data_IF_590689868881
#
_entry.id   IF_590689868881
#
_cell.length_a   1.000
_cell.length_b   1.000
_cell.length_c   1.000
_cell.angle_alpha   90.00
_cell.angle_beta   90.00
_cell.angle_gamma   90.00
#
_symmetry.space_group_name_H-M   'P 1'
#
loop_
_entity.id
_entity.type
_entity.pdbx_description
1 polymer ?
#
# COMPACT_ATOMS: atom_id res chain seq x y z
N UNK A 1 13.71 -12.79 10.74
CA UNK A 1 12.55 -12.74 10.10
C UNK A 1 12.60 -13.32 8.77
N UNK A 2 11.61 -14.44 8.85
CA UNK A 2 11.60 -14.07 7.17
C UNK A 2 10.43 -12.87 6.23
N UNK A 3 10.84 -13.29 4.87
CA UNK A 3 10.12 -11.89 4.18
C UNK A 3 8.49 -12.63 4.65
N UNK A 4 7.79 -11.46 4.97
CA UNK A 4 6.43 -11.63 4.82
C UNK A 4 5.18 -11.63 3.51
N UNK A 5 4.67 -12.12 2.73
CA UNK A 5 4.29 -12.12 1.95
C UNK A 5 2.47 -11.26 1.54
N UNK A 6 2.50 -10.73 1.33
CA UNK A 6 1.03 -9.98 1.52
C UNK A 6 0.66 -10.67 0.04
N UNK A 7 -0.88 -10.63 0.48
CA UNK A 7 -2.08 -11.26 -0.98
C UNK A 7 -1.61 -10.70 -2.02
N UNK A 8 -2.85 -10.43 -3.18
CA UNK A 8 -2.53 -9.72 -4.56
C UNK A 8 -3.73 -8.91 -4.38
N UNK A 9 -4.28 -8.82 -6.35
CA UNK A 9 -5.40 -7.99 -6.75
C UNK A 9 -6.64 -8.37 -5.66
N UNK A 10 -7.07 -7.53 -5.12
CA UNK A 10 -8.98 -7.90 -4.55
C UNK A 10 -10.09 -7.20 -5.35
N UNK A 11 -9.35 -6.30 -6.12
CA UNK A 11 -10.64 -6.20 -7.17
C UNK A 11 -11.04 -6.73 -8.67
N UNK A 12 -9.49 -7.45 -8.57
CA UNK A 12 -9.30 -8.46 -9.88
C UNK A 12 -10.61 -9.66 -9.47
N UNK A 13 -9.93 -9.78 -8.30
CA UNK A 13 -10.63 -11.41 -7.57
C UNK A 13 -11.98 -11.19 -7.40
N UNK A 14 -12.55 -10.34 -7.33
CA UNK A 14 -13.75 -9.54 -6.67
C UNK A 14 -14.64 -9.68 -8.44
N UNK A 15 -14.10 -8.86 -9.39
CA UNK A 15 -14.82 -8.84 -10.82
C UNK A 15 -14.79 -10.43 -10.99
N UNK A 16 -13.99 -11.46 -11.04
CA UNK A 16 -14.09 -12.06 -11.46
C UNK A 16 -15.31 -13.23 -10.92
N UNK A 17 -15.73 -12.77 -9.67
CA UNK A 17 -16.63 -13.67 -8.53
C UNK A 17 -17.46 -12.59 -9.03
N UNK A 18 -17.96 -12.19 -10.51
CA UNK A 18 -19.70 -11.05 -10.30
C UNK A 18 -19.09 -9.77 -10.17
N UNK A 19 -18.40 -9.22 -9.56
CA UNK A 19 -18.53 -7.58 -9.41
C UNK A 19 -18.28 -6.78 -10.76
N UNK A 20 -19.26 -6.35 -11.30
CA UNK A 20 -20.02 -5.70 -12.06
C UNK A 20 -19.05 -4.31 -12.32
N UNK A 21 -18.86 -3.86 -13.42
CA UNK A 21 -18.03 -2.71 -13.75
C UNK A 21 -18.69 -1.41 -13.29
N UNK A 22 -17.75 -0.32 -12.38
CA UNK A 22 -18.58 0.53 -11.84
C UNK A 22 -19.23 0.74 -10.22
N UNK A 23 -19.49 -0.55 -10.29
CA UNK A 23 -19.93 -1.24 -8.74
C UNK A 23 -19.07 -0.86 -7.80
N UNK A 24 -19.62 -0.45 -6.37
CA UNK A 24 -18.00 0.04 -5.34
C UNK A 24 -18.31 -1.53 -4.67
N UNK A 25 -17.03 -1.85 -4.96
CA UNK A 25 -16.07 -2.73 -4.16
C UNK A 25 -16.72 -3.14 -2.55
N UNK A 26 -16.22 -1.85 -1.93
CA UNK A 26 -16.44 -1.71 -0.47
C UNK A 26 -17.67 -2.35 0.27
N UNK A 27 -18.70 -2.02 -0.62
CA UNK A 27 -20.28 -2.30 -0.51
C UNK A 27 -20.75 -3.90 -0.67
N UNK A 28 -19.46 -4.87 -0.74
CA UNK A 28 -19.91 -6.08 -0.91
C UNK A 28 -19.33 -6.35 0.43
N UNK A 29 -18.82 -5.49 1.08
CA UNK A 29 -18.55 -6.15 2.64
C UNK A 29 -20.20 -6.08 3.58
N UNK A 30 -21.01 -5.51 3.39
CA UNK A 30 -22.20 -5.36 3.71
C UNK A 30 -23.02 -6.80 2.79
N UNK A 31 -23.09 -5.97 1.48
CA UNK A 31 -23.81 -6.55 1.00
C UNK A 31 -23.95 -8.57 0.61
N UNK A 32 -22.70 -8.88 0.24
CA UNK A 32 -22.13 -10.23 0.19
C UNK A 32 -20.44 -10.29 0.59
N UNK A 33 -20.44 -10.54 2.13
CA UNK A 33 -19.52 -10.30 3.14
C UNK A 33 -18.67 -12.10 2.41
N UNK A 34 -19.49 -13.16 2.43
CA UNK A 34 -18.89 -14.35 2.14
C UNK A 34 -17.87 -14.31 0.35
N UNK A 35 -18.24 -13.03 -0.46
CA UNK A 35 -17.54 -13.40 -1.61
C UNK A 35 -16.17 -12.25 -1.34
N UNK A 36 -15.89 -11.55 -0.15
CA UNK A 36 -15.15 -10.92 0.04
C UNK A 36 -14.07 -12.52 0.82
N UNK A 37 -14.78 -12.78 1.92
CA UNK A 37 -14.14 -13.95 2.53
C UNK A 37 -13.84 -14.99 1.71
N UNK A 38 -14.25 -15.23 0.65
CA UNK A 38 -13.69 -16.29 -0.64
C UNK A 38 -12.42 -15.76 -0.54
N UNK A 39 -12.13 -14.57 -1.34
CA UNK A 39 -11.03 -14.22 -1.79
C UNK A 39 -9.82 -14.06 -0.85
N UNK A 40 -9.95 -13.41 0.05
CA UNK A 40 -9.40 -13.19 1.47
C UNK A 40 -8.55 -15.20 1.73
N UNK A 41 -9.66 -16.27 1.73
CA UNK A 41 -9.48 -17.24 2.10
C UNK A 41 -8.25 -18.09 0.75
N UNK A 42 -8.95 -17.88 -0.44
CA UNK A 42 -8.17 -18.04 -1.40
C UNK A 42 -6.27 -17.61 -1.72
N UNK A 43 -6.46 -16.34 -1.24
CA UNK A 43 -4.93 -16.05 -0.77
C UNK A 43 -4.12 -16.64 0.48
N UNK A 44 -4.74 -16.95 1.55
CA UNK A 44 -4.07 -17.51 2.61
C UNK A 44 -3.90 -19.18 2.24
N UNK A 45 -4.56 -19.71 1.52
CA UNK A 45 -4.40 -21.09 0.98
C UNK A 45 -3.31 -21.24 0.02
N UNK A 46 -3.10 -19.65 -0.65
CA UNK A 46 -1.81 -19.68 -1.83
C UNK A 46 -0.39 -19.36 -1.02
N UNK A 47 -0.41 -19.48 0.53
CA UNK A 47 0.41 -19.29 1.48
C UNK A 47 0.91 -17.71 1.70
N UNK A 48 0.40 -16.42 1.74
CA UNK A 48 0.17 -15.63 2.12
C UNK A 48 0.47 -15.32 3.56
N UNK A 49 0.93 -14.62 4.15
CA UNK A 49 0.76 -13.73 5.50
C UNK A 49 0.60 -13.25 6.16
N UNK A 50 0.18 -11.88 5.08
CA UNK A 50 -0.91 -11.01 5.25
C UNK A 50 -2.09 -10.59 4.11
N UNK A 51 -3.61 -10.64 4.78
CA UNK A 51 -4.13 -9.67 3.86
C UNK A 51 -4.69 -8.91 3.86
N UNK A 52 -5.09 -8.30 2.55
CA UNK A 52 -4.99 -6.81 2.70
C UNK A 52 -7.18 -6.67 2.27
N UNK A 53 -7.98 -5.75 3.70
CA UNK A 53 -8.72 -5.72 3.84
C UNK A 53 -9.44 -5.18 2.57
N UNK A 54 -10.85 -5.53 1.88
CA UNK A 54 -11.34 -4.66 1.23
C UNK A 54 -11.96 -3.56 1.65
N UNK A 55 -11.35 -2.18 1.91
CA UNK A 55 -11.23 -1.20 2.29
C UNK A 55 -10.72 0.30 1.62
N UNK A 56 -10.34 -0.14 0.33
CA UNK A 56 -9.25 0.62 -0.31
C UNK A 56 -10.02 2.26 -0.71
N UNK A 57 -11.18 1.99 -0.99
CA UNK A 57 -12.24 2.89 -1.34
C UNK A 57 -13.21 3.33 -0.26
N UNK A 58 -13.15 2.86 1.12
CA UNK A 58 -13.92 2.99 2.17
C UNK A 58 -13.66 4.77 2.65
N UNK A 59 -12.73 5.56 2.14
CA UNK A 59 -12.92 6.91 2.56
C UNK A 59 -14.25 7.21 2.44
N UNK A 60 -14.89 8.34 3.43
CA UNK A 60 -15.79 9.73 3.22
C UNK A 60 -16.11 10.30 1.71
N UNK A 61 -14.86 10.48 1.51
CA UNK A 61 -14.78 11.44 -0.04
C UNK A 61 -15.37 9.74 -1.01
N UNK A 62 -14.22 9.24 -1.10
CA UNK A 62 -14.90 7.74 -2.00
C UNK A 62 -16.45 7.19 -1.88
N UNK A 63 -16.54 6.83 -0.68
CA UNK A 63 -18.06 6.16 -0.66
C UNK A 63 -19.00 7.03 -1.14
N UNK A 64 -19.29 9.18 -1.23
CA UNK A 64 -19.77 9.49 -1.34
C UNK A 64 -20.31 9.29 -2.99
N UNK A 65 -19.48 9.25 -3.31
CA UNK A 65 -19.51 9.14 -5.08
C UNK A 65 -20.63 8.05 -5.09
N UNK A 66 -20.66 6.97 -4.36
CA UNK A 66 -21.58 5.62 -4.44
C UNK A 66 -23.17 6.23 -3.49
N UNK A 67 -23.16 7.19 -2.94
CA UNK A 67 -23.94 7.95 -2.21
C UNK A 67 -24.19 6.71 -0.56
N UNK A 68 -23.10 6.44 -0.23
CA UNK A 68 -22.55 5.45 0.70
C UNK A 68 -21.90 6.27 2.12
N UNK A 69 -21.64 7.63 2.15
CA UNK A 69 -20.95 8.03 3.02
C UNK A 69 -21.26 7.82 4.52
N UNK A 70 -22.57 7.80 4.90
CA UNK A 70 -23.21 7.29 5.78
C UNK A 70 -22.96 5.62 6.67
N UNK A 71 -22.69 4.89 5.39
CA UNK A 71 -21.96 3.54 5.92
C UNK A 71 -20.83 3.41 6.51
N UNK A 72 -19.46 4.73 5.68
CA UNK A 72 -18.63 4.12 6.19
C UNK A 72 -17.94 3.53 7.41
N UNK A 73 -18.74 4.20 8.45
CA UNK A 73 -18.27 2.97 10.05
C UNK A 73 -18.63 1.69 9.78
N UNK A 74 -19.70 1.16 9.23
CA UNK A 74 -20.02 0.00 8.89
C UNK A 74 -19.08 -0.93 7.85
N UNK A 75 -19.27 -0.50 6.65
CA UNK A 75 -18.45 -0.95 5.50
C UNK A 75 -16.67 -1.46 6.19
N UNK A 76 -16.37 0.36 6.89
CA UNK A 76 -14.95 -0.23 7.37
C UNK A 76 -15.13 -1.50 8.18
N UNK A 77 -15.27 -1.11 9.30
CA UNK A 77 -15.35 -2.26 10.47
C UNK A 77 -15.52 -4.09 10.26
N UNK A 78 -16.44 -4.11 9.11
CA UNK A 78 -17.12 -5.07 8.69
C UNK A 78 -15.50 -5.86 7.54
N UNK A 79 -14.97 -4.57 6.78
CA UNK A 79 -14.00 -5.45 6.14
C UNK A 79 -12.87 -5.95 7.02
N UNK A 80 -12.56 -5.62 7.94
CA UNK A 80 -11.39 -5.90 8.99
C UNK A 80 -11.99 -7.03 9.41
N UNK A 81 -13.07 -7.34 9.79
CA UNK A 81 -14.07 -8.68 10.50
C UNK A 81 -13.70 -9.47 9.54
N UNK A 82 -14.41 -9.03 8.04
CA UNK A 82 -14.09 -10.43 7.63
C UNK A 82 -12.99 -11.19 7.29
N UNK A 83 -11.98 -10.15 6.93
CA UNK A 83 -10.37 -10.81 7.02
C UNK A 83 -9.83 -11.35 8.16
N UNK A 84 -10.55 -10.92 9.71
CA UNK A 84 -10.13 -11.78 10.63
C UNK A 84 -10.78 -12.89 10.55
N UNK A 85 -11.79 -13.32 10.34
CA UNK A 85 -12.80 -14.19 10.68
C UNK A 85 -12.05 -14.99 9.93
N UNK A 86 -11.48 -14.75 8.65
CA UNK A 86 -10.80 -16.08 7.28
C UNK A 86 -9.46 -16.39 7.68
N UNK A 87 -8.52 -15.80 8.80
CA UNK A 87 -7.36 -15.51 9.23
C UNK A 87 -7.51 -16.50 10.55
N UNK A 88 -8.63 -16.39 11.58
CA UNK A 88 -8.81 -17.80 12.12
C UNK A 88 -9.40 -18.39 12.36
N UNK A 89 -10.70 -19.06 10.87
CA UNK A 89 -10.79 -20.18 10.39
C UNK A 89 -9.64 -21.21 9.44
N UNK A 90 -8.69 -20.40 8.56
CA UNK A 90 -7.13 -20.87 8.88
C UNK A 90 -6.23 -21.15 9.37
N UNK A 91 -6.03 -20.54 10.47
CA UNK A 91 -5.65 -20.73 11.59
C UNK A 91 -4.77 -20.19 11.28
N UNK A 92 -4.54 -18.89 10.68
CA UNK A 92 -3.03 -17.95 10.17
C UNK A 92 -3.51 -16.61 9.60
N UNK A 93 -2.31 -16.02 9.43
CA UNK A 93 -2.29 -14.67 8.85
C UNK A 93 -2.72 -13.46 9.35
N UNK A 94 -2.11 -12.38 9.10
CA UNK A 94 -1.96 -10.97 9.71
C UNK A 94 -3.47 -10.48 8.23
N UNK A 95 -4.01 -9.15 9.15
CA UNK A 95 -5.00 -8.04 8.88
C UNK A 95 -3.92 -7.09 8.70
N UNK A 96 -3.69 -6.59 7.16
CA UNK A 96 -3.76 -4.95 6.84
C UNK A 96 -4.55 -4.29 6.41
N UNK A 97 -5.61 -3.19 7.29
CA UNK A 97 -6.51 -2.29 6.77
C UNK A 97 -5.97 -1.51 5.86
N UNK A 98 -6.65 -1.38 4.49
CA UNK A 98 -6.37 -0.61 2.95
C UNK A 98 -7.02 0.42 3.49
N UNK A 99 -6.07 1.78 2.99
CA UNK A 99 -6.24 2.76 2.80
C UNK A 99 -5.99 3.37 1.92
N UNK A 100 -7.11 3.72 0.55
CA UNK A 100 -6.43 4.48 -0.44
C UNK A 100 -6.69 6.22 -0.59
N UNK A 101 -5.99 6.92 -1.79
CA UNK A 101 -6.18 7.98 -2.14
C UNK A 101 -8.11 8.31 -2.25
N UNK A 102 -7.80 9.55 -1.62
CA UNK A 102 -9.43 10.07 -1.98
C UNK A 102 -9.46 10.61 -3.30
N UNK A 103 -8.55 10.78 -4.18
CA UNK A 103 -8.92 11.38 -5.57
C UNK A 103 -8.91 12.76 -5.72
N UNK A 104 -8.84 13.53 -4.51
CA UNK A 104 -8.76 14.91 -4.24
C UNK A 104 -7.51 15.13 -3.94
N UNK A 105 -6.78 16.39 -4.39
CA UNK A 105 -5.50 17.31 -4.08
C UNK A 105 -5.43 17.75 -3.10
N UNK A 106 -4.46 18.15 -2.02
CA UNK A 106 -4.20 19.34 -1.34
C UNK A 106 -3.98 20.75 -2.01
N UNK A 107 -4.56 21.86 -1.48
CA UNK A 107 -3.71 22.85 -1.41
C UNK A 107 -2.53 22.97 -1.56
N UNK A 108 -1.59 23.64 -2.43
CA UNK A 108 -2.53 24.59 -3.85
C UNK A 108 -2.80 23.87 -5.27
N UNK A 109 -2.26 22.72 -5.04
CA UNK A 109 -2.68 21.58 -6.10
C UNK A 109 -4.31 21.40 -6.26
N UNK A 110 -4.96 21.36 -5.57
CA UNK A 110 -6.56 21.19 -5.34
C UNK A 110 -6.89 22.22 -4.55
N UNK A 111 -8.00 21.91 -4.11
CA UNK A 111 -8.91 22.59 -3.53
C UNK A 111 -9.31 22.18 -1.63
N UNK A 112 -8.99 21.16 -1.24
CA UNK A 112 -9.07 20.38 -0.34
C UNK A 112 -7.80 21.00 0.51
N UNK A 113 -8.44 21.76 1.91
CA UNK A 113 -7.30 21.98 2.82
C UNK A 113 -6.51 21.00 3.16
N UNK A 114 -4.96 21.23 3.80
CA UNK A 114 -4.52 20.16 4.54
C UNK A 114 -4.85 19.74 5.58
N UNK A 115 -5.71 20.10 7.06
CA UNK A 115 -6.59 19.94 8.03
C UNK A 115 -7.49 19.10 7.89
N UNK A 116 -8.54 19.51 6.46
CA UNK A 116 -9.88 18.91 6.14
C UNK A 116 -9.27 17.26 5.17
N UNK A 117 -8.20 17.05 5.35
CA UNK A 117 -7.44 16.31 4.13
C UNK A 117 -7.57 14.79 5.68
N UNK A 118 -6.76 15.34 6.78
CA UNK A 118 -6.51 15.03 7.90
C UNK A 118 -7.86 14.18 8.53
N UNK A 119 -8.87 15.15 8.49
CA UNK A 119 -10.04 14.64 9.42
C UNK A 119 -10.66 13.89 8.12
N UNK A 120 -10.46 13.41 6.88
CA UNK A 120 -11.08 12.50 5.67
C UNK A 120 -10.63 11.38 6.49
N UNK A 121 -9.36 11.38 6.35
CA UNK A 121 -8.38 9.87 6.36
C UNK A 121 -8.77 9.78 8.11
N UNK A 122 -8.95 10.50 9.27
CA UNK A 122 -8.91 10.32 10.55
C UNK A 122 -10.65 9.33 10.70
N UNK A 123 -11.57 9.84 9.95
CA UNK A 123 -12.73 8.98 10.02
C UNK A 123 -12.55 7.69 9.70
N UNK A 124 -12.17 7.25 8.06
CA UNK A 124 -12.11 6.10 8.26
C UNK A 124 -10.68 5.19 9.09
N UNK A 125 -9.82 6.25 9.49
CA UNK A 125 -8.47 5.33 10.17
C UNK A 125 -9.42 4.83 11.54
N UNK A 126 -10.07 5.60 12.17
CA UNK A 126 -10.63 5.25 13.31
C UNK A 126 -12.06 4.16 13.49
N UNK A 127 -12.38 3.98 12.26
CA UNK A 127 -13.72 2.59 11.53
C UNK A 127 -12.57 1.65 11.97
N UNK A 128 -11.83 1.68 10.67
CA UNK A 128 -10.57 0.39 10.60
C UNK A 128 -9.66 -0.29 12.00
N UNK A 129 -9.27 1.08 12.93
CA UNK A 129 -8.76 0.81 14.10
C UNK A 129 -9.36 0.28 15.48
N UNK A 130 -10.43 0.51 15.07
CA UNK A 130 -12.08 -0.14 16.20
C UNK A 130 -11.81 -1.54 15.72
N UNK A 131 -11.65 -2.17 15.11
CA UNK A 131 -11.77 -3.58 14.68
C UNK A 131 -10.84 -4.28 15.04
N UNK A 132 -9.21 -3.54 15.15
CA UNK A 132 -8.16 -4.31 15.55
C UNK A 132 -7.21 -4.96 14.31
N UNK A 133 -7.20 -4.53 13.31
CA UNK A 133 -6.42 -5.02 12.48
C UNK A 133 -4.92 -4.85 12.77
N UNK A 134 -3.91 -5.49 12.38
CA UNK A 134 -2.33 -5.56 12.66
C UNK A 134 -1.73 -5.11 12.06
N UNK A 135 -2.10 -4.51 11.01
CA UNK A 135 -1.31 -2.55 10.57
C UNK A 135 -2.63 -2.08 9.92
N UNK A 136 -2.20 -0.51 9.53
CA UNK A 136 -2.97 0.10 8.44
C UNK A 136 -2.12 0.42 7.75
N UNK A 137 -2.37 0.06 5.81
CA UNK A 137 -1.71 0.50 4.88
C UNK A 137 -2.55 1.39 4.05
N UNK A 138 -1.84 2.54 4.26
CA UNK A 138 -1.64 3.57 3.18
C UNK A 138 -1.12 3.11 1.79
N UNK A 139 -2.24 2.91 0.92
CA UNK A 139 -0.99 2.55 -0.39
C UNK A 139 -1.57 3.09 -1.69
N UNK A 140 -1.02 3.09 -2.59
CA UNK A 140 -1.16 3.78 -4.38
C UNK A 140 -1.61 5.24 -4.22
N UNK A 141 -0.73 5.84 -3.09
CA UNK A 141 -0.52 7.35 -3.16
C UNK A 141 0.66 7.68 -3.90
N UNK A 142 -0.18 8.92 -4.76
CA UNK A 142 0.55 9.31 -5.97
C UNK A 142 1.06 11.17 -5.56
N UNK A 143 0.11 11.01 -4.50
CA UNK A 143 0.83 12.75 -3.85
C UNK A 143 1.06 12.59 -2.49
N UNK A 144 2.72 13.13 -1.98
CA UNK A 144 3.04 13.48 -0.53
C UNK A 144 2.31 14.33 -0.27
N UNK A 145 1.55 14.68 0.15
CA UNK A 145 0.82 15.97 0.47
C UNK A 145 -0.27 15.48 1.38
N UNK A 146 -1.39 14.45 -0.11
CA UNK A 146 -2.12 13.68 1.07
C UNK A 146 -1.54 12.46 1.80
N UNK A 147 -0.19 11.95 1.04
CA UNK A 147 0.15 10.68 1.83
C UNK A 147 0.34 10.91 3.21
N UNK A 148 1.13 12.57 3.55
CA UNK A 148 1.22 13.18 5.09
C UNK A 148 0.08 13.32 5.43
N UNK A 149 -1.37 13.73 5.45
CA UNK A 149 -2.23 14.24 5.75
C UNK A 149 -2.80 12.42 6.58
N UNK A 150 -2.98 11.49 5.10
CA UNK A 150 -3.51 10.21 5.95
C UNK A 150 -2.90 9.67 7.20
N UNK A 151 -0.79 9.64 7.19
CA UNK A 151 -0.20 9.44 7.98
C UNK A 151 -0.16 9.68 9.60
N UNK A 152 -0.33 11.64 9.76
CA UNK A 152 -1.21 11.62 10.51
C UNK A 152 -2.10 11.83 11.23
N UNK A 153 -3.40 11.38 10.34
CA UNK A 153 -4.54 11.03 10.71
C UNK A 153 -4.59 9.64 11.57
N UNK A 154 -3.82 8.58 10.61
CA UNK A 154 -3.59 7.50 10.90
C UNK A 154 -2.72 7.43 12.93
N UNK A 155 -1.74 8.51 12.84
CA UNK A 155 -0.88 8.74 14.00
C UNK A 155 -1.51 9.21 15.26
N UNK A 156 -2.69 10.26 14.92
CA UNK A 156 -3.78 10.82 15.79
C UNK A 156 -4.90 9.37 16.00
N UNK A 157 -5.31 8.60 15.69
CA UNK A 157 -6.10 7.57 15.95
C UNK A 157 -5.87 6.77 17.07
N UNK A 158 -4.79 6.04 16.30
CA UNK A 158 -4.21 4.87 17.10
C UNK A 158 -2.87 4.47 17.24
N UNK A 159 -2.24 3.39 17.70
CA UNK A 159 -0.77 3.48 17.59
C UNK A 159 -0.47 1.87 16.94
N UNK A 160 -1.58 1.49 16.09
CA UNK A 160 -1.27 0.58 14.54
C UNK A 160 -0.18 0.91 14.07
N UNK A 161 0.75 0.06 14.16
CA UNK A 161 2.01 -0.07 12.99
C UNK A 161 1.07 0.68 11.24
N UNK A 162 1.47 1.71 11.04
CA UNK A 162 1.37 2.07 9.62
C UNK A 162 2.16 2.18 8.32
N UNK A 163 1.78 1.29 7.55
CA UNK A 163 2.55 0.92 6.35
C UNK A 163 2.52 2.01 5.40
N UNK A 164 3.18 3.03 4.44
CA UNK A 164 3.43 3.75 3.50
C UNK A 164 3.65 3.50 2.20
N UNK A 165 3.11 3.30 1.25
CA UNK A 165 3.21 2.61 -0.03
C UNK A 165 2.38 3.64 -0.94
N UNK A 166 3.84 4.17 -1.58
CA UNK A 166 3.42 5.33 -2.88
C UNK A 166 3.30 4.69 -4.49
N UNK A 167 3.26 5.18 -5.16
CA UNK A 167 3.01 4.96 -6.59
C UNK A 167 4.12 5.66 -7.52
N UNK A 168 4.58 4.86 -8.16
CA UNK A 168 5.77 6.31 -8.77
C UNK A 168 5.39 5.93 -11.07
N UNK A 169 5.50 6.98 -11.38
CA UNK A 169 5.46 6.75 -13.11
C UNK A 169 7.15 6.28 -12.78
N UNK A 170 7.38 5.98 -14.45
CA UNK A 170 8.67 5.83 -15.49
C UNK A 170 9.58 6.09 -15.00
N UNK A 171 9.69 7.50 -14.44
CA UNK A 171 10.81 8.12 -14.32
C UNK A 171 11.18 8.41 -12.63
N UNK A 172 10.74 7.13 -12.05
CA UNK A 172 10.79 6.95 -10.48
C UNK A 172 10.21 8.11 -9.92
N UNK A 173 9.48 8.79 -10.20
CA UNK A 173 8.71 10.18 -9.77
C UNK A 173 7.35 9.87 -9.32
N UNK A 174 6.53 10.47 -8.57
CA UNK A 174 5.05 10.27 -8.26
C UNK A 174 4.48 11.03 -9.23
N UNK A 175 3.24 10.99 -9.48
CA UNK A 175 2.35 11.86 -10.13
C UNK A 175 2.92 13.62 -10.49
N UNK A 176 3.06 13.72 -8.62
CA UNK A 176 3.41 15.36 -8.63
C UNK A 176 5.18 15.21 -8.10
N UNK A 177 5.44 15.05 -8.95
CA UNK A 177 7.11 15.29 -9.18
C UNK A 177 7.85 14.37 -7.59
N UNK A 178 7.34 13.82 -6.95
CA UNK A 178 7.72 13.26 -5.69
C UNK A 178 9.32 12.33 -5.89
N UNK A 179 9.79 12.14 -5.42
CA UNK A 179 11.12 11.13 -5.36
C UNK A 179 11.35 10.42 -4.53
N UNK A 180 11.48 8.71 -4.28
CA UNK A 180 11.21 7.89 -3.40
C UNK A 180 12.07 8.53 -2.12
N UNK A 181 13.47 9.19 -2.47
CA UNK A 181 14.15 9.47 -1.36
C UNK A 181 13.60 10.36 -0.37
N UNK A 182 13.46 11.57 -1.37
CA UNK A 182 12.12 12.54 -0.44
C UNK A 182 10.49 11.87 -0.14
N UNK A 183 10.01 11.52 -0.41
CA UNK A 183 9.47 10.57 0.38
C UNK A 183 9.56 9.63 1.43
N UNK A 184 10.57 8.97 0.85
CA UNK A 184 11.61 7.95 2.88
C UNK A 184 11.61 9.37 3.90
N UNK A 185 12.74 10.18 3.32
CA UNK A 185 13.31 10.92 4.55
C UNK A 185 11.25 11.63 5.28
N UNK A 186 10.80 12.02 4.35
CA UNK A 186 9.37 12.70 4.95
C UNK A 186 8.28 11.49 5.79
N UNK A 187 8.36 10.27 5.58
CA UNK A 187 7.42 9.65 5.89
C UNK A 187 8.20 8.84 6.76
N UNK A 188 9.65 8.09 6.75
CA UNK A 188 10.34 7.99 8.24
C UNK A 188 9.92 9.10 9.57
N UNK A 189 10.21 10.48 9.36
CA UNK A 189 10.34 11.77 10.09
C UNK A 189 8.87 11.82 10.48
N UNK A 190 7.77 11.73 10.24
CA UNK A 190 6.33 11.52 10.38
C UNK A 190 5.39 9.96 10.76
N UNK A 191 6.66 8.90 11.12
CA UNK A 191 6.16 7.96 12.20
C UNK A 191 5.60 7.07 11.46
N UNK A 192 6.26 6.82 9.76
CA UNK A 192 5.65 5.73 8.85
C UNK A 192 6.41 4.27 9.96
N UNK A 193 5.84 3.12 9.91
CA UNK A 193 6.74 2.26 10.30
C UNK A 193 7.24 0.78 9.35
N UNK A 194 6.77 1.49 8.28
CA UNK A 194 7.55 0.45 6.67
C UNK A 194 7.07 1.43 5.87
N UNK A 195 7.79 1.30 4.59
CA UNK A 195 7.74 2.30 3.54
C UNK A 195 8.37 1.44 2.47
N UNK A 196 7.35 1.77 0.86
CA UNK A 196 7.66 1.05 -0.21
C UNK A 196 6.58 1.43 -1.32
N UNK A 197 6.59 0.56 -2.24
CA UNK A 197 5.55 1.15 -3.28
C UNK A 197 4.68 0.11 -3.90
N UNK A 198 3.71 0.38 -4.57
CA UNK A 198 3.03 -0.57 -5.26
C UNK A 198 2.45 0.03 -6.29
N UNK A 199 1.61 -0.91 -7.27
CA UNK A 199 0.94 -0.34 -8.15
C UNK A 199 2.36 -0.30 -9.51
N UNK A 200 1.85 1.05 -10.07
CA UNK A 200 3.04 1.53 -11.14
C UNK A 200 2.93 0.84 -12.41
N UNK A 201 3.77 -0.30 -12.35
CA UNK A 201 3.75 -0.93 -13.24
C UNK A 201 4.15 -2.65 -12.91
N UNK A 202 5.17 -3.50 -13.51
CA UNK A 202 5.34 -4.68 -13.06
C UNK A 202 6.51 -4.64 -12.37
N UNK A 203 7.17 -5.61 -12.07
CA UNK A 203 8.76 -5.50 -11.02
C UNK A 203 9.58 -4.68 -11.39
N UNK A 204 9.79 -5.18 -13.00
CA UNK A 204 11.31 -4.61 -13.76
C UNK A 204 10.84 -2.61 -13.31
N UNK A 205 10.02 -2.18 -12.99
CA UNK A 205 9.38 -0.84 -13.28
C UNK A 205 9.97 -0.36 -11.44
N UNK A 206 9.42 -1.43 -10.88
CA UNK A 206 9.76 -0.60 -9.66
C UNK A 206 11.17 -1.05 -8.59
N UNK A 207 11.84 -2.05 -9.36
CA UNK A 207 13.07 -1.97 -9.19
C UNK A 207 14.08 -0.71 -8.63
N UNK A 208 13.81 -0.36 -9.60
CA UNK A 208 14.95 1.31 -8.91
C UNK A 208 14.57 2.48 -8.39
N UNK A 209 13.37 2.07 -7.86
CA UNK A 209 12.23 2.93 -6.81
C UNK A 209 12.67 2.35 -5.47
N UNK A 210 12.82 1.05 -5.80
CA UNK A 210 13.21 -0.38 -4.10
C UNK A 210 14.70 0.14 -4.28
N UNK A 211 15.41 0.26 -4.60
CA UNK A 211 17.12 0.69 -4.63
C UNK A 211 17.41 2.43 -3.89
N UNK A 212 16.75 3.39 -4.86
CA UNK A 212 16.43 4.35 -3.97
C UNK A 212 16.08 4.62 -2.49
N UNK A 213 14.78 3.51 -2.56
CA UNK A 213 14.01 3.55 -0.92
C UNK A 213 15.58 3.23 0.21
N UNK A 214 16.20 1.89 -0.44
CA UNK A 214 17.29 1.04 0.56
C UNK A 214 18.17 1.89 0.70
N UNK A 215 18.39 2.67 -0.07
CA UNK A 215 20.08 3.47 0.04
C UNK A 215 19.22 4.99 1.24
N UNK A 216 18.43 5.20 1.35
CA UNK A 216 17.76 6.68 2.11
C UNK A 216 17.23 5.81 3.33
N UNK A 217 16.48 4.95 3.85
CA UNK A 217 15.61 4.70 5.18
C UNK A 217 16.23 3.35 5.45
N UNK A 218 16.43 3.06 6.48
CA UNK A 218 16.96 1.98 7.48
C UNK A 218 15.36 1.02 7.97
N UNK A 219 13.96 1.88 7.63
CA UNK A 219 12.80 1.39 7.44
C UNK A 219 12.72 -0.42 7.33
N UNK A 220 11.69 -1.08 7.18
CA UNK A 220 11.12 -2.21 6.87
C UNK A 220 11.16 -1.42 5.23
N UNK A 221 10.85 -2.46 4.20
CA UNK A 221 10.78 -2.19 3.01
C UNK A 221 9.72 -3.20 2.45
N UNK A 222 8.51 -2.36 1.84
CA UNK A 222 7.64 -2.84 0.84
C UNK A 222 7.15 -2.68 -0.42
N UNK A 223 7.07 -4.35 -1.13
CA UNK A 223 7.19 -3.93 -2.74
C UNK A 223 5.62 -4.77 -3.39
N UNK A 224 4.69 -4.17 -4.01
CA UNK A 224 4.04 -4.74 -4.63
C UNK A 224 3.10 -4.61 -5.63
N UNK A 225 4.42 -5.21 -6.77
CA UNK A 225 3.80 -4.69 -8.00
C UNK A 225 2.88 -5.43 -8.76
N UNK A 226 2.21 -4.81 -10.02
CA UNK A 226 1.22 -5.34 -10.84
C UNK A 226 1.76 -6.60 -11.35
N UNK A 227 0.97 -7.16 -11.93
CA UNK A 227 1.35 -8.84 -12.84
C UNK A 227 1.65 -8.41 -14.12
N UNK A 228 2.96 -7.00 -14.30
CA UNK A 228 3.15 -6.82 -15.64
C UNK A 228 2.58 -5.49 -15.79
N UNK A 229 2.66 -4.41 -16.83
CA UNK A 229 2.16 -3.30 -17.31
C UNK A 229 0.76 -3.64 -17.71
N UNK A 230 -0.14 -2.87 -17.15
CA UNK A 230 -1.72 -3.30 -17.81
C UNK A 230 -1.76 -2.82 -19.31
N UNK A 231 -2.33 -3.35 -20.23
CA UNK A 231 -2.45 -3.76 -21.57
C UNK A 231 -4.16 -3.07 -21.20
N UNK A 232 -3.93 -2.32 -22.27
CA UNK A 232 -6.03 -2.30 -22.80
C UNK A 232 -6.48 -2.49 -24.16
N UNK A 233 -7.21 -3.31 -24.36
CA UNK A 233 -7.56 -3.60 -25.36
C UNK A 233 -9.34 -3.98 -25.57
N UNK A 234 -9.84 -3.24 -26.16
CA UNK A 234 -11.93 -3.07 -26.45
C UNK A 234 -12.01 -2.68 -25.38
N UNK A 235 -11.39 -1.72 -24.61
CA UNK A 235 -12.04 -1.15 -23.15
C UNK A 235 -11.56 -2.32 -21.64
N UNK A 236 -11.41 -3.53 -22.05
CA UNK A 236 -10.81 -4.38 -21.04
C UNK A 236 -9.14 -4.35 -21.00
N UNK A 237 -9.10 -3.90 -19.12
CA UNK A 237 -7.67 -3.94 -19.29
C UNK A 237 -7.22 -5.40 -18.63
N UNK A 238 -6.12 -5.78 -18.94
CA UNK A 238 -5.55 -6.89 -18.71
C UNK A 238 -3.86 -6.97 -18.07
N UNK A 239 -2.98 -7.83 -17.64
CA UNK A 239 -1.90 -7.93 -17.08
C UNK A 239 -1.31 -8.84 -17.56
N UNK A 240 -0.25 -9.18 -18.75
CA UNK A 240 0.72 -10.24 -19.03
C UNK A 240 1.10 -10.71 -18.47
N UNK A 241 1.67 -10.62 -17.15
CA UNK A 241 3.07 -11.39 -16.83
C UNK A 241 1.99 -12.91 -16.04
N UNK A 242 2.48 -14.05 -16.46
CA UNK A 242 2.01 -15.14 -15.41
C UNK A 242 2.67 -14.96 -14.54
N UNK A 243 2.34 -16.07 -13.33
CA UNK A 243 2.76 -16.09 -12.20
C UNK A 243 3.98 -17.05 -12.29
N UNK A 244 4.61 -17.53 -12.91
CA UNK A 244 5.76 -17.71 -12.75
C UNK A 244 6.91 -16.71 -13.24
N UNK A 245 6.43 -16.24 -14.30
CA UNK A 245 7.38 -14.76 -14.54
C UNK A 245 7.60 -13.90 -13.22
N UNK A 246 6.22 -13.44 -13.02
CA UNK A 246 6.29 -12.78 -11.86
C UNK A 246 7.01 -13.35 -10.69
N UNK A 247 6.93 -14.54 -10.05
CA UNK A 247 7.58 -14.88 -9.24
C UNK A 247 9.48 -14.81 -9.42
N UNK A 248 10.09 -15.20 -10.52
CA UNK A 248 11.16 -14.64 -10.88
C UNK A 248 11.65 -13.18 -10.55
N UNK A 249 10.69 -12.24 -11.45
CA UNK A 249 10.63 -11.01 -11.44
C UNK A 249 10.56 -10.28 -9.91
N UNK A 250 10.33 -11.11 -9.17
CA UNK A 250 10.32 -10.34 -7.69
C UNK A 250 11.75 -10.74 -7.22
N UNK A 251 12.46 -12.22 -7.51
CA UNK A 251 14.15 -11.87 -6.71
C UNK A 251 14.56 -10.92 -7.00
N UNK A 252 15.14 -9.98 -8.15
CA UNK A 252 16.12 -9.12 -7.59
C UNK A 252 15.71 -7.97 -6.81
N UNK A 253 14.74 -7.91 -6.04
CA UNK A 253 14.32 -7.31 -4.75
C UNK A 253 15.34 -8.00 -3.57
N UNK A 254 15.27 -9.06 -3.11
CA UNK A 254 15.88 -9.22 -2.23
C UNK A 254 17.04 -8.74 -1.57
N UNK A 255 18.22 -8.58 -2.81
CA UNK A 255 19.85 -7.84 -2.24
C UNK A 255 19.35 -6.46 -1.82
N UNK A 256 18.10 -5.98 -2.11
CA UNK A 256 17.35 -4.46 -1.12
C UNK A 256 17.23 -4.88 0.37
N UNK A 257 17.31 -5.89 0.64
CA UNK A 257 16.94 -6.20 2.28
C UNK A 257 15.03 -5.96 2.56
N UNK A 258 14.44 -6.04 1.35
CA UNK A 258 13.05 -6.61 1.59
C UNK A 258 12.59 -7.20 2.45
N UNK A 259 11.30 -6.50 3.54
CA UNK A 259 11.01 -7.40 4.94
C UNK A 259 9.45 -7.51 4.32
N UNK A 260 8.87 -6.96 3.34
CA UNK A 260 7.69 -8.06 2.72
C UNK A 260 7.30 -7.37 1.37
N UNK A 261 6.94 -8.23 0.97
CA UNK A 261 6.81 -8.22 -0.62
C UNK A 261 5.08 -8.91 -1.22
N UNK A 262 4.87 -8.72 -1.65
CA UNK A 262 3.31 -9.32 -2.33
C UNK A 262 2.54 -8.63 -3.71
N UNK A 263 1.69 -8.63 -4.07
CA UNK A 263 1.15 -8.56 -5.39
C UNK A 263 0.00 -7.00 -5.77
N UNK A 264 -0.04 -6.61 -6.76
CA UNK A 264 -1.37 -5.45 -7.05
C UNK A 264 -2.27 -5.93 -8.21
N UNK A 265 -2.46 -5.07 -8.73
CA UNK A 265 -3.57 -5.60 -10.00
C UNK A 265 -2.83 -6.75 -10.93
N UNK A 266 -3.87 -7.41 -11.05
CA UNK A 266 -3.99 -8.61 -12.33
C UNK A 266 -3.29 -10.22 -11.43
N UNK A 267 -2.42 -9.52 -10.40
CA UNK A 267 -2.20 -10.78 -9.32
C UNK A 267 -3.16 -11.67 -8.46
N UNK A 268 -2.80 -12.92 -8.88
CA UNK A 268 -4.17 -14.14 -8.71
C UNK A 268 -3.52 -14.86 -7.36
N UNK A 269 -4.66 -16.05 -6.77
CA UNK A 269 -3.30 -16.71 -5.50
C UNK A 269 -2.54 -17.64 -6.39
N UNK A 270 -2.50 -17.98 -7.68
CA UNK A 270 -1.23 -18.93 -8.15
C UNK A 270 -0.01 -18.03 -8.36
N UNK A 271 -0.21 -16.33 -8.35
CA UNK A 271 1.13 -15.63 -8.42
C UNK A 271 1.74 -15.58 -6.79
N UNK A 272 1.13 -15.46 -6.03
CA UNK A 272 1.20 -15.64 -4.65
C UNK A 272 1.75 -16.42 -4.15
N UNK A 273 1.39 -17.70 -4.73
CA UNK A 273 1.86 -19.21 -4.20
C UNK A 273 3.17 -19.30 -4.77
N UNK A 274 3.29 -19.07 -5.36
CA UNK A 274 4.57 -19.04 -6.60
C UNK A 274 6.00 -18.43 -5.95
N UNK A 275 5.22 -17.01 -5.80
CA UNK A 275 6.35 -16.30 -5.00
C UNK A 275 6.34 -16.51 -3.59
N UNK A 276 5.67 -17.14 -2.73
CA UNK A 276 5.62 -17.31 -1.65
C UNK A 276 6.47 -18.49 -1.47
N UNK A 277 6.83 -19.44 -2.71
CA UNK A 277 7.95 -20.47 -2.73
C UNK A 277 9.20 -19.77 -3.73
N UNK A 278 9.01 -18.75 -3.85
CA UNK A 278 10.49 -18.78 -4.33
C UNK A 278 11.35 -17.28 -3.09
N UNK A 279 10.60 -16.74 -2.58
CA UNK A 279 11.29 -16.07 -1.38
C UNK A 279 11.66 -16.94 -0.07
N UNK A 280 11.00 -18.23 -0.27
CA UNK A 280 11.24 -19.16 0.99
C UNK A 280 12.44 -19.45 1.35
N UNK A 281 12.97 -18.95 2.65
CA UNK A 281 14.05 -19.35 3.72
C UNK A 281 15.11 -18.17 3.38
N UNK A 282 13.97 -17.24 2.77
CA UNK A 282 15.34 -15.92 2.92
C UNK A 282 14.84 -15.01 4.04
N UNK A 283 15.65 -14.47 5.08
CA UNK A 283 15.73 -13.79 5.90
C UNK A 283 16.13 -12.06 5.69
N UNK A 284 16.26 -11.41 5.56
CA UNK A 284 16.19 -9.86 5.29
C UNK A 284 17.47 -9.42 6.23
N UNK A 285 18.17 -8.84 5.81
CA UNK A 285 18.98 -8.40 6.51
C UNK A 285 18.77 -7.08 7.51
N UNK A 286 18.77 -6.35 8.31
CA UNK A 286 18.71 -5.01 9.03
C UNK A 286 19.59 -4.09 8.31
N UNK A 287 19.20 -3.41 7.24
CA UNK A 287 19.81 -2.06 6.75
C UNK A 287 20.98 -1.08 7.50
N UNK A 288 21.57 -0.90 7.09
CA UNK A 288 22.71 0.40 8.56
C UNK A 288 23.29 1.15 7.13
N UNK A 289 22.58 2.65 7.22
CA UNK A 289 23.16 3.77 6.42
C UNK A 289 23.85 4.87 7.29
N UNK A 290 24.89 5.22 6.81
CA UNK A 290 25.59 6.14 7.42
C UNK A 290 24.61 7.43 7.60
N UNK A 291 24.44 7.72 9.20
CA UNK A 291 23.49 8.68 9.37
C UNK A 291 24.34 10.08 9.18
N UNK A 292 24.12 10.64 7.77
CA UNK A 292 24.04 11.87 7.44
C UNK A 292 22.92 12.50 7.50
N UNK A 293 22.67 14.07 8.31
CA UNK A 293 21.79 15.08 8.65
C UNK A 293 20.89 14.97 7.31
N UNK A 294 19.54 14.65 6.98
CA UNK A 294 18.71 15.29 5.83
C UNK A 294 17.92 15.98 5.82
N UNK A 295 17.75 16.62 4.93
CA UNK A 295 16.90 17.69 4.37
C UNK A 295 15.87 17.30 3.27
N UNK A 296 14.66 17.13 3.73
CA UNK A 296 13.37 17.21 2.04
C UNK A 296 12.62 17.93 1.86
N UNK A 297 12.86 18.59 0.52
CA UNK A 297 11.76 19.21 -0.38
C UNK A 297 10.75 18.18 -0.88
N UNK A 298 9.53 18.43 -1.22
CA UNK A 298 9.03 17.80 -2.02
C UNK A 298 9.30 17.10 -3.34
N UNK A 299 10.65 17.33 -3.72
CA UNK A 299 11.08 17.40 -4.86
C UNK A 299 13.18 16.53 -4.55
N UNK A 300 13.53 16.93 -3.80
CA UNK A 300 15.05 17.05 -3.46
C UNK A 300 15.18 16.56 -2.11
N UNK A 301 16.27 15.62 -1.71
CA UNK A 301 17.10 15.45 -1.00
C UNK A 301 18.17 16.37 -0.49
N UNK A 302 18.71 16.50 0.30
CA UNK A 302 19.85 17.66 0.44
C UNK A 302 20.48 16.35 1.96
N UNK A 303 21.97 16.05 1.53
CA UNK A 303 22.71 15.38 2.93
C UNK A 303 23.16 16.67 3.18
N UNK A 304 23.36 16.97 4.70
CA UNK A 304 23.72 18.46 5.11
C UNK A 304 25.47 17.88 5.74
N UNK A 305 26.09 16.71 5.70
CA UNK A 305 27.28 16.51 6.34
C UNK A 305 27.97 16.74 7.03
N UNK A 306 26.76 17.21 8.22
CA UNK A 306 26.92 17.68 9.61
C UNK A 306 27.23 18.70 9.72
N UNK A 307 26.44 19.63 8.94
CA UNK A 307 26.70 21.38 8.92
C UNK A 307 25.38 21.67 9.41
N UNK A 308 25.72 22.62 10.92
CA UNK A 308 23.85 23.34 11.41
C UNK A 308 22.88 23.68 9.98
N UNK A 309 21.63 23.87 10.40
CA UNK A 309 20.60 24.31 9.38
C UNK A 309 21.11 25.68 9.35
N UNK A 310 21.33 26.48 10.09
CA UNK A 310 21.81 27.62 9.90
C UNK A 310 22.67 28.10 8.75
N UNK A 311 23.69 27.69 8.15
CA UNK A 311 24.56 27.17 7.12
C UNK A 311 24.20 27.46 5.85
N UNK A 312 22.98 26.28 5.59
CA UNK A 312 22.19 26.06 4.25
C UNK A 312 20.92 27.02 4.19
N UNK A 313 20.36 27.40 4.54
CA UNK A 313 19.28 28.41 4.65
C UNK A 313 20.03 29.94 4.38
N UNK A 314 20.61 30.18 4.52
CA UNK A 314 21.50 31.54 4.84
C UNK A 314 22.17 31.93 3.31
#
# INVERSE_FOLDING_TARGET
MEIAVFDGAMGTMLQERGLAPGQNPEALNLSAPEIVASVHRDYLRAGCDIVITNSFGGSRAKLKEYQMAEQLEAINAQAVAIARAVCQQEGRGQVAASMGPTGYFTQPLGEVGFAEMVDIYAQQARALASAGPDYLLLETFSDLGEMRAALLACRSVCDIPVICSMTYMKNNRTLTGVSPQAAAVTLERLGASVIGCNCSGGPAELLAVIAELAETTELPLVVQPNAGLPLVSEGVVTYPLGAEAFAQAMLPFLPYQVQFVGGCCGTTPEHIRLLKMAVQGFVPEARRLERVGTLASRERVIKTGGQTLTKIIG
#
